data_IF_592703873858
#
_entry.id   IF_592703873858
#
_cell.length_a   1.000
_cell.length_b   1.000
_cell.length_c   1.000
_cell.angle_alpha   90.00
_cell.angle_beta   90.00
_cell.angle_gamma   90.00
#
_symmetry.space_group_name_H-M   'P 1'
#
loop_
_entity.id
_entity.type
_entity.pdbx_description
1 polymer ?
#
# COMPACT_ATOMS: atom_id res chain seq x y z
N UNK A 1 -8.66 -13.64 -6.90
CA UNK A 1 -8.35 -14.51 -7.12
C UNK A 1 -6.60 -13.92 -7.15
N UNK A 2 -5.46 -14.83 -6.50
CA UNK A 2 -4.38 -13.91 -6.92
C UNK A 2 -3.94 -13.85 -8.24
N UNK A 3 -3.50 -12.97 -8.71
CA UNK A 3 -2.69 -12.67 -10.17
C UNK A 3 -1.30 -13.52 -10.03
N UNK A 4 -1.90 -14.50 -10.85
CA UNK A 4 -0.39 -15.16 -11.60
C UNK A 4 0.63 -15.05 -12.66
N UNK A 5 0.07 -14.16 -13.40
CA UNK A 5 0.92 -13.29 -14.60
C UNK A 5 0.01 -12.36 -15.03
N UNK A 6 0.93 -11.47 -15.89
CA UNK A 6 -0.19 -10.37 -16.64
C UNK A 6 -1.72 -10.62 -17.33
N UNK A 7 -1.26 -11.91 -18.12
CA UNK A 7 -2.40 -12.20 -18.37
C UNK A 7 -3.92 -12.68 -17.47
N UNK A 8 -3.58 -12.77 -16.30
CA UNK A 8 -4.63 -12.60 -15.46
C UNK A 8 -4.87 -10.92 -14.29
N UNK A 9 -4.45 -10.03 -15.45
CA UNK A 9 -4.67 -8.55 -15.13
C UNK A 9 -6.00 -8.26 -15.95
N UNK A 10 -5.92 -8.57 -17.33
CA UNK A 10 -6.99 -8.13 -17.82
C UNK A 10 -8.51 -8.33 -18.36
N UNK A 11 -8.49 -9.36 -17.21
CA UNK A 11 -10.21 -9.37 -16.89
C UNK A 11 -10.50 -7.93 -15.73
N UNK A 12 -9.69 -7.52 -14.88
CA UNK A 12 -9.79 -6.89 -13.56
C UNK A 12 -9.60 -5.16 -14.00
N UNK A 13 -8.92 -5.03 -14.93
CA UNK A 13 -8.50 -3.47 -15.75
C UNK A 13 -9.29 -2.47 -15.18
N UNK A 14 -10.74 -2.94 -15.60
CA UNK A 14 -12.08 -2.22 -16.02
C UNK A 14 -12.34 -1.69 -14.39
N UNK A 15 -12.24 -2.51 -13.39
CA UNK A 15 -12.24 -2.44 -11.94
C UNK A 15 -11.47 -1.35 -10.99
N UNK A 16 -9.73 -1.36 -11.54
CA UNK A 16 -9.04 -0.99 -10.79
C UNK A 16 -8.71 0.43 -11.69
N UNK A 17 -9.09 0.60 -13.23
CA UNK A 17 -8.97 2.01 -13.87
C UNK A 17 -10.18 3.09 -12.99
N UNK A 18 -11.68 1.95 -12.80
CA UNK A 18 -12.89 2.40 -12.32
C UNK A 18 -11.76 3.36 -10.95
N UNK A 19 -11.76 2.84 -10.25
CA UNK A 19 -11.38 2.93 -8.96
C UNK A 19 -10.45 4.20 -8.48
N UNK A 20 -9.07 3.76 -9.57
CA UNK A 20 -7.87 4.78 -9.58
C UNK A 20 -8.14 6.36 -10.05
N UNK A 21 -9.66 5.64 -10.95
CA UNK A 21 -10.06 7.03 -11.73
C UNK A 21 -10.87 8.36 -10.41
N UNK A 22 -11.45 7.55 -9.20
CA UNK A 22 -11.62 8.19 -8.00
C UNK A 22 -10.82 9.45 -7.50
N UNK A 23 -9.51 8.91 -7.52
CA UNK A 23 -8.02 9.72 -7.41
C UNK A 23 -8.14 9.56 -5.51
N UNK A 24 -8.93 8.46 -4.85
CA UNK A 24 -9.25 8.93 -3.44
C UNK A 24 -8.37 7.98 -2.70
N UNK A 25 -7.58 6.74 -3.17
CA UNK A 25 -6.69 5.54 -2.52
C UNK A 25 -5.25 6.13 -2.26
N UNK A 26 -4.89 6.30 -1.78
CA UNK A 26 -3.54 6.22 -1.40
C UNK A 26 -2.62 5.56 -1.77
N UNK A 27 -3.14 3.89 -2.01
CA UNK A 27 -2.61 3.10 -2.24
C UNK A 27 -2.71 3.00 -4.09
N UNK A 28 -3.98 2.78 -4.47
CA UNK A 28 -4.22 2.97 -5.88
C UNK A 28 -3.30 4.29 -6.63
N UNK A 29 -3.61 5.27 -5.98
CA UNK A 29 -3.11 6.65 -7.02
C UNK A 29 -1.90 7.13 -6.72
N UNK A 30 -1.13 5.95 -6.11
CA UNK A 30 0.51 6.76 -5.65
C UNK A 30 1.29 5.29 -7.03
N UNK A 31 2.68 6.12 -7.21
CA UNK A 31 3.36 5.61 -8.03
C UNK A 31 4.19 5.04 -7.35
N UNK A 32 4.11 3.13 -7.62
CA UNK A 32 4.65 2.31 -6.97
C UNK A 32 6.25 2.10 -7.07
N UNK A 33 6.50 2.60 -8.49
CA UNK A 33 8.38 2.85 -8.09
C UNK A 33 8.70 4.39 -8.26
N UNK A 34 8.00 5.58 -8.33
CA UNK A 34 8.25 6.65 -7.95
C UNK A 34 7.59 7.52 -6.91
N UNK A 35 8.15 7.71 -5.95
CA UNK A 35 6.65 8.98 -4.82
C UNK A 35 6.84 8.74 -3.35
N UNK A 36 6.09 9.51 -2.81
CA UNK A 36 5.98 9.82 -1.69
C UNK A 36 5.14 9.57 -0.32
N UNK A 37 5.29 9.23 0.53
CA UNK A 37 3.94 9.29 1.38
C UNK A 37 5.12 9.63 2.73
N UNK A 38 3.77 11.34 3.16
CA UNK A 38 4.56 12.11 4.83
C UNK A 38 3.53 11.71 5.94
N UNK A 39 3.99 11.69 7.07
CA UNK A 39 3.83 11.68 8.03
C UNK A 39 2.55 12.56 8.46
N UNK A 40 1.66 12.79 7.66
CA UNK A 40 0.54 13.77 7.87
C UNK A 40 -0.74 13.03 7.22
N UNK A 41 -1.65 13.09 8.35
CA UNK A 41 -2.82 13.02 7.92
C UNK A 41 -3.61 13.74 7.11
N UNK A 42 -4.11 13.37 5.95
CA UNK A 42 -5.09 14.07 4.65
C UNK A 42 -6.17 12.80 3.97
N UNK A 43 -7.50 13.10 3.92
CA UNK A 43 -8.77 12.62 3.69
C UNK A 43 -7.85 11.53 2.14
N UNK A 44 -7.49 12.35 0.47
CA UNK A 44 -6.94 11.57 -0.55
C UNK A 44 -5.96 11.69 -0.65
N UNK A 45 -5.35 11.44 -1.67
CA UNK A 45 -3.50 11.86 -2.21
C UNK A 45 -3.55 13.27 -2.57
N UNK A 46 -2.69 14.25 -2.24
CA UNK A 46 -2.33 15.58 -2.60
C UNK A 46 -1.85 15.78 -4.62
N UNK A 47 -2.21 16.17 -4.96
CA UNK A 47 -1.97 16.37 -6.48
C UNK A 47 -1.30 17.37 -7.14
N UNK A 48 0.37 17.64 -6.93
CA UNK A 48 1.07 19.03 -6.93
C UNK A 48 0.96 18.79 -8.47
N UNK A 49 2.37 19.97 -9.37
CA UNK A 49 2.43 20.07 -10.49
C UNK A 49 3.70 18.46 -11.11
N UNK A 50 2.79 18.46 -11.80
CA UNK A 50 3.88 16.65 -12.28
C UNK A 50 5.57 17.08 -12.17
N UNK A 51 6.26 18.30 -12.60
CA UNK A 51 7.55 18.43 -12.70
C UNK A 51 8.12 18.72 -11.18
N UNK A 52 7.05 19.02 -10.29
CA UNK A 52 7.59 19.44 -8.93
C UNK A 52 8.36 18.57 -8.29
N UNK A 53 7.54 17.09 -8.48
CA UNK A 53 8.22 15.83 -7.23
C UNK A 53 8.40 14.90 -8.23
N UNK A 54 9.43 13.73 -8.34
CA UNK A 54 9.08 12.37 -8.34
C UNK A 54 7.81 11.79 -8.04
N UNK A 55 7.41 10.45 -9.33
CA UNK A 55 6.07 9.69 -8.47
C UNK A 55 4.52 11.02 -9.50
N UNK A 56 5.13 11.93 -11.03
CA UNK A 56 3.52 12.73 -11.43
C UNK A 56 3.29 14.06 -10.79
N UNK A 57 3.61 13.69 -9.37
CA UNK A 57 3.47 14.77 -8.32
C UNK A 57 2.69 14.38 -7.24
N UNK A 58 2.05 13.37 -7.00
CA UNK A 58 1.38 12.48 -6.37
C UNK A 58 2.12 12.44 -5.11
N UNK A 59 1.28 12.71 -3.52
CA UNK A 59 1.81 12.75 -2.52
C UNK A 59 0.75 11.83 -1.72
N UNK A 60 0.99 10.51 -0.77
CA UNK A 60 0.08 9.72 0.28
C UNK A 60 0.62 10.42 1.57
N UNK A 61 -0.60 10.17 2.04
CA UNK A 61 -0.72 10.05 3.59
C UNK A 61 -0.03 8.45 4.43
N UNK A 62 0.99 8.66 5.10
CA UNK A 62 1.12 7.65 5.99
C UNK A 62 0.42 6.57 6.49
N UNK A 63 -0.96 7.60 7.65
CA UNK A 63 -1.41 7.08 7.58
C UNK A 63 -3.37 7.22 7.17
N UNK A 64 -2.96 7.93 5.85
CA UNK A 64 -4.52 6.98 4.94
C UNK A 64 -3.92 5.95 4.58
N UNK A 65 -2.34 5.58 3.83
CA UNK A 65 -2.00 4.31 3.47
C UNK A 65 -2.09 3.19 4.26
N UNK A 66 -1.78 3.51 5.66
CA UNK A 66 -2.03 2.37 6.64
C UNK A 66 -3.89 1.86 7.16
N UNK A 67 -4.51 2.93 7.13
CA UNK A 67 -5.85 2.83 7.06
C UNK A 67 -5.95 1.42 5.88
N UNK A 68 -5.72 1.80 5.09
CA UNK A 68 -6.29 0.92 3.53
C UNK A 68 -5.52 -0.28 3.73
N UNK A 69 -4.38 -0.51 4.37
CA UNK A 69 -3.66 -1.63 4.53
C UNK A 69 -4.35 -2.09 5.63
N UNK A 70 -4.96 -1.94 6.86
CA UNK A 70 -5.63 -2.27 7.66
C UNK A 70 -6.47 -3.00 7.00
N UNK A 71 -7.29 -2.27 5.96
CA UNK A 71 -8.77 -2.95 5.47
C UNK A 71 -8.38 -3.60 4.46
N UNK A 72 -6.76 -3.69 3.41
CA UNK A 72 -7.18 -5.10 2.96
C UNK A 72 -6.49 -6.16 3.92
N UNK A 73 -5.72 -6.19 4.63
CA UNK A 73 -5.02 -7.32 5.29
C UNK A 73 -6.17 -8.70 5.53
N UNK A 74 -7.12 -8.53 5.55
CA UNK A 74 -8.13 -10.06 5.95
C UNK A 74 -8.26 -10.50 4.30
N UNK A 75 -8.14 -9.82 3.40
CA UNK A 75 -9.11 -9.36 1.96
C UNK A 75 -7.54 -11.09 1.71
N UNK A 76 -6.16 -10.62 1.68
CA UNK A 76 -4.97 -11.49 1.45
C UNK A 76 -4.70 -12.31 2.54
N UNK A 77 -5.20 -12.31 3.74
CA UNK A 77 -4.80 -13.15 4.55
C UNK A 77 -3.76 -13.40 5.46
N UNK A 78 -4.23 -11.78 5.37
CA UNK A 78 -2.96 -11.26 6.97
C UNK A 78 -3.48 -11.08 8.09
N UNK A 79 -3.64 -11.64 9.27
CA UNK A 79 -4.07 -11.93 10.43
C UNK A 79 -3.57 -10.56 11.14
N UNK A 80 -4.20 -9.43 11.33
CA UNK A 80 -3.99 -8.77 12.48
C UNK A 80 -5.25 -8.69 13.85
N UNK A 81 -4.40 -8.00 15.06
CA UNK A 81 -4.57 -8.41 16.09
C UNK A 81 -6.04 -7.48 16.56
N UNK A 82 -6.68 -7.27 17.59
CA UNK A 82 -7.95 -6.89 17.71
C UNK A 82 -7.92 -5.09 18.09
N UNK A 83 -6.30 -5.09 17.91
CA UNK A 83 -6.13 -3.32 17.96
C UNK A 83 -5.46 -3.07 16.38
N UNK A 84 -5.82 -3.88 16.06
CA UNK A 84 -5.36 -3.71 14.12
C UNK A 84 -3.80 -3.63 14.38
N UNK A 85 -2.79 -4.13 15.24
CA UNK A 85 -1.53 -4.50 15.07
C UNK A 85 -1.24 -5.51 14.34
N UNK A 86 -0.01 -5.25 13.97
CA UNK A 86 0.66 -6.32 13.22
C UNK A 86 1.34 -7.36 14.60
N UNK A 87 1.51 -8.75 14.72
CA UNK A 87 2.30 -9.46 15.79
C UNK A 87 3.36 -9.83 15.12
N UNK A 88 4.66 -9.77 15.79
CA UNK A 88 6.13 -10.60 15.13
C UNK A 88 5.57 -11.76 14.65
N UNK A 89 5.13 -12.55 15.16
CA UNK A 89 4.51 -14.02 15.09
C UNK A 89 3.98 -14.32 14.00
N UNK A 90 2.99 -13.50 13.27
CA UNK A 90 2.25 -13.21 11.73
C UNK A 90 3.35 -12.65 10.76
N UNK A 91 4.12 -11.68 11.07
CA UNK A 91 4.98 -10.92 10.35
C UNK A 91 6.43 -11.63 9.96
N UNK A 92 6.62 -13.02 10.69
CA UNK A 92 7.53 -14.03 10.86
C UNK A 92 6.89 -14.95 9.99
N UNK A 93 5.62 -15.13 10.20
CA UNK A 93 4.89 -15.99 8.46
C UNK A 93 4.62 -15.61 7.41
N UNK A 94 4.56 -14.46 7.14
CA UNK A 94 4.59 -13.41 6.14
C UNK A 94 5.73 -13.37 5.04
N UNK A 95 6.77 -13.03 6.08
CA UNK A 95 8.26 -13.29 5.30
C UNK A 95 8.70 -15.15 5.49
N UNK A 96 8.50 -15.98 6.15
CA UNK A 96 8.72 -17.29 5.72
C UNK A 96 7.88 -18.21 4.75
N UNK A 97 6.52 -17.66 4.33
CA UNK A 97 5.54 -18.23 3.69
C UNK A 97 5.35 -17.78 2.16
N UNK A 98 6.98 -17.79 1.40
CA UNK A 98 6.83 -17.29 0.22
C UNK A 98 6.15 -17.79 -1.08
N UNK A 99 5.49 -19.03 -0.72
CA UNK A 99 4.86 -19.99 -1.87
C UNK A 99 2.77 -20.09 -1.57
N UNK A 100 2.74 -19.50 -1.04
CA UNK A 100 1.28 -19.71 -0.46
C UNK A 100 0.26 -18.40 -1.65
N UNK A 101 -0.69 -18.84 -2.29
CA UNK A 101 -1.83 -17.08 -3.08
C UNK A 101 -1.30 -16.27 -2.25
N UNK A 102 -1.19 -15.13 -2.90
CA UNK A 102 -1.18 -13.75 -2.50
C UNK A 102 0.47 -13.76 -1.74
N UNK A 103 0.79 -14.23 -2.11
CA UNK A 103 3.05 -14.41 -1.27
C UNK A 103 3.38 -12.85 -2.08
N UNK A 104 2.88 -12.71 -2.89
CA UNK A 104 3.76 -11.22 -3.22
C UNK A 104 3.12 -9.95 -2.63
N UNK A 105 1.80 -10.23 -2.63
CA UNK A 105 0.52 -8.97 -2.20
C UNK A 105 1.17 -8.87 -0.53
N UNK A 106 1.31 -10.43 0.26
CA UNK A 106 1.33 -10.57 0.98
C UNK A 106 2.90 -9.48 1.79
N UNK A 107 3.61 -9.81 0.82
CA UNK A 107 5.58 -9.10 1.70
C UNK A 107 5.61 -7.79 0.82
N UNK A 108 4.41 -7.13 0.32
CA UNK A 108 4.30 -6.08 -0.23
C UNK A 108 3.13 -5.12 0.71
N UNK A 109 2.34 -5.96 1.26
CA UNK A 109 1.65 -5.11 2.30
C UNK A 109 2.94 -5.36 3.38
N UNK A 110 3.36 -6.25 3.79
CA UNK A 110 4.59 -6.25 4.98
C UNK A 110 5.39 -4.50 4.94
N UNK A 111 5.91 -4.70 4.03
CA UNK A 111 6.78 -3.62 3.80
C UNK A 111 6.45 -2.35 3.66
N UNK A 112 4.84 -2.11 3.11
CA UNK A 112 3.99 -1.19 3.33
C UNK A 112 3.87 -0.66 4.72
N UNK A 113 3.33 -1.06 4.73
CA UNK A 113 3.00 -1.30 6.74
C UNK A 113 3.85 -1.07 7.33
N UNK A 114 4.85 -1.79 7.29
CA UNK A 114 5.94 -1.16 8.10
C UNK A 114 6.72 0.04 7.94
N UNK A 115 6.42 0.22 6.64
CA UNK A 115 7.43 1.37 6.47
C UNK A 115 6.07 2.95 6.75
N UNK A 116 4.79 2.47 6.97
CA UNK A 116 4.00 3.56 7.56
C UNK A 116 4.15 3.79 9.09
N UNK A 117 4.34 2.76 9.65
CA UNK A 117 4.63 2.89 10.56
C UNK A 117 5.84 3.38 11.37
N UNK A 118 6.82 2.84 11.00
CA UNK A 118 8.21 3.93 11.11
C UNK A 118 8.41 5.27 10.53
N UNK A 119 7.44 5.79 9.09
CA UNK A 119 6.98 7.15 8.88
C UNK A 119 6.66 7.98 10.13
N UNK A 120 5.34 7.18 10.86
CA UNK A 120 4.52 8.28 11.61
C UNK A 120 4.82 7.94 12.91
N UNK A 121 5.98 6.92 13.00
CA UNK A 121 6.51 7.40 14.68
C UNK A 121 7.54 8.14 14.67
N UNK A 122 8.35 8.15 13.57
CA UNK A 122 9.46 8.78 13.13
C UNK A 122 9.35 10.40 12.80
N UNK A 123 8.38 10.96 12.41
CA UNK A 123 8.25 11.92 11.43
C UNK A 123 8.90 11.91 10.06
N UNK A 124 9.48 11.30 9.54
CA UNK A 124 9.82 10.96 7.77
C UNK A 124 8.90 10.64 7.49
N UNK A 125 9.56 10.93 6.19
CA UNK A 125 8.83 10.97 4.76
C UNK A 125 9.11 9.26 4.53
N UNK A 126 8.43 8.33 3.25
CA UNK A 126 8.49 7.46 3.17
C UNK A 126 8.98 7.86 1.46
N UNK A 127 10.09 7.45 0.51
CA UNK A 127 10.38 7.88 -0.59
C UNK A 127 10.53 6.46 -1.55
N UNK A 128 10.22 6.43 -2.61
CA UNK A 128 10.47 5.43 -3.47
C UNK A 128 11.45 5.77 -4.69
N UNK A 129 12.51 5.37 -5.21
CA UNK A 129 13.02 5.78 -5.95
C UNK A 129 13.73 4.95 -7.44
#
# INVERSE_FOLDING_TARGET
MPVSGPEDLEGADGHIEDAASMLDSHLLCHADDAGFYVPLPFEGPLFLAEDTIDGAGMVGSSQGLLGELIEIAPLIGVGLEPDTSLSDAEASRLVQDGGGPYAVEQITWLALHEACRASIASGHAIVYT
#
